data_IF_760126148140
#
_entry.id   IF_760126148140
#
_cell.length_a   1.000
_cell.length_b   1.000
_cell.length_c   1.000
_cell.angle_alpha   90.00
_cell.angle_beta   90.00
_cell.angle_gamma   90.00
#
_symmetry.space_group_name_H-M   'P 1'
#
loop_
_entity.id
_entity.type
_entity.pdbx_description
1 polymer ?
#
# COMPACT_ATOMS: atom_id res chain seq x y z
N UNK A 1 76.08 32.73 9.12
CA UNK A 1 76.30 32.82 7.45
C UNK A 1 75.63 32.14 6.91
N UNK A 2 74.18 32.34 6.23
CA UNK A 2 72.83 31.59 5.84
C UNK A 2 73.14 31.39 4.66
N UNK A 3 73.57 30.78 3.69
CA UNK A 3 73.89 30.60 2.61
C UNK A 3 74.21 28.73 2.67
N UNK A 4 74.71 28.17 3.00
CA UNK A 4 75.36 26.89 2.58
C UNK A 4 74.62 25.72 3.22
N UNK A 5 72.97 25.96 3.69
CA UNK A 5 72.14 24.95 4.37
C UNK A 5 71.02 24.52 3.14
N UNK A 6 71.42 25.24 2.28
CA UNK A 6 69.98 24.90 1.15
C UNK A 6 70.52 24.07 -0.07
N UNK A 7 71.73 23.45 -0.16
CA UNK A 7 72.01 23.20 -1.08
C UNK A 7 71.90 21.45 -1.50
N UNK A 8 71.70 20.66 -0.33
CA UNK A 8 71.14 19.56 0.34
C UNK A 8 70.02 18.77 0.10
N UNK A 9 69.23 19.11 -0.65
CA UNK A 9 68.29 18.47 -1.20
C UNK A 9 67.25 18.29 -2.27
N UNK A 10 67.95 18.23 -3.41
CA UNK A 10 67.53 17.46 -4.91
C UNK A 10 68.04 16.59 -5.19
N UNK A 11 67.22 15.06 -4.99
CA UNK A 11 67.35 14.14 -5.58
C UNK A 11 66.02 13.24 -4.79
N UNK A 12 66.06 12.48 -5.72
CA UNK A 12 65.52 11.19 -5.35
C UNK A 12 63.71 11.26 -5.15
N UNK A 13 62.88 11.80 -5.94
CA UNK A 13 61.62 11.41 -6.03
C UNK A 13 60.92 10.88 -7.66
N UNK A 14 61.60 10.25 -8.56
CA UNK A 14 61.01 9.48 -9.65
C UNK A 14 60.28 8.53 -9.40
N UNK A 15 58.91 8.06 -8.55
CA UNK A 15 58.26 7.05 -8.14
C UNK A 15 56.54 7.13 -8.35
N UNK A 16 56.55 8.44 -8.15
CA UNK A 16 55.40 8.85 -7.17
C UNK A 16 54.31 9.19 -8.16
N UNK A 17 54.32 10.26 -9.25
CA UNK A 17 53.89 10.08 -10.75
C UNK A 17 53.31 9.30 -11.09
N UNK A 18 54.30 8.04 -11.64
CA UNK A 18 53.52 6.82 -12.62
C UNK A 18 52.45 5.83 -12.00
N UNK A 19 52.54 6.15 -10.88
CA UNK A 19 51.11 5.06 -9.94
C UNK A 19 50.31 5.84 -9.84
N UNK A 20 50.19 7.46 -9.41
CA UNK A 20 48.72 8.13 -9.91
C UNK A 20 47.99 8.24 -11.33
N UNK A 21 48.90 7.96 -12.22
CA UNK A 21 48.44 7.96 -13.78
C UNK A 21 48.39 6.61 -14.00
N UNK A 22 48.65 5.73 -13.14
CA UNK A 22 48.18 4.64 -13.84
C UNK A 22 46.93 4.02 -13.21
N UNK A 23 46.94 4.20 -12.10
CA UNK A 23 44.87 4.53 -11.22
C UNK A 23 44.42 5.30 -12.29
N UNK A 24 44.48 6.52 -12.51
CA UNK A 24 43.86 7.49 -13.38
C UNK A 24 43.24 6.68 -14.11
N UNK A 25 44.27 5.90 -15.51
CA UNK A 25 44.06 5.26 -16.84
C UNK A 25 43.48 4.04 -16.30
N UNK A 26 43.41 3.80 -14.81
CA UNK A 26 42.46 2.37 -14.59
C UNK A 26 40.68 2.80 -14.14
N UNK A 27 40.55 3.97 -13.57
CA UNK A 27 39.34 4.47 -13.95
C UNK A 27 38.90 4.98 -15.12
N UNK A 28 39.33 5.58 -15.49
CA UNK A 28 39.25 5.97 -17.25
C UNK A 28 38.45 4.69 -17.99
N UNK A 29 39.47 3.98 -17.79
CA UNK A 29 38.87 2.49 -18.96
C UNK A 29 38.11 1.58 -18.67
N UNK A 30 37.64 2.07 -16.83
CA UNK A 30 36.49 1.29 -16.32
C UNK A 30 35.36 1.54 -16.30
N UNK A 31 35.00 2.97 -16.55
CA UNK A 31 34.52 3.76 -16.80
C UNK A 31 33.51 4.00 -18.32
N UNK A 32 34.45 3.68 -19.20
CA UNK A 32 34.71 3.27 -20.69
C UNK A 32 33.77 2.25 -20.78
N UNK A 33 34.01 0.92 -20.20
CA UNK A 33 33.58 -0.36 -20.10
C UNK A 33 31.99 -0.48 -20.14
N UNK A 34 31.96 0.18 -18.53
CA UNK A 34 30.65 0.28 -18.07
C UNK A 34 29.55 0.80 -19.25
N UNK A 35 30.34 2.00 -19.24
CA UNK A 35 29.56 2.75 -20.05
C UNK A 35 29.22 2.47 -21.62
N UNK A 36 29.78 1.40 -22.28
CA UNK A 36 29.77 0.13 -23.36
C UNK A 36 29.03 -0.74 -23.00
N UNK A 37 29.25 -1.03 -21.88
CA UNK A 37 28.43 -2.37 -21.40
C UNK A 37 27.10 -2.03 -21.20
N UNK A 38 26.51 -0.87 -20.78
CA UNK A 38 25.51 -0.47 -20.59
C UNK A 38 24.98 0.24 -22.02
N UNK A 39 25.74 0.78 -22.57
CA UNK A 39 24.99 1.20 -24.32
C UNK A 39 24.75 -0.77 -24.78
N UNK A 40 25.27 -1.05 -25.11
CA UNK A 40 25.21 -2.54 -25.45
C UNK A 40 24.02 -3.26 -24.84
N UNK A 41 23.64 -3.43 -23.92
CA UNK A 41 22.65 -3.77 -23.15
C UNK A 41 21.34 -2.81 -23.33
N UNK A 42 21.49 -1.81 -23.15
CA UNK A 42 20.03 -0.75 -23.67
C UNK A 42 20.04 -1.38 -25.26
N UNK A 43 21.08 -1.62 -26.11
CA UNK A 43 21.19 -1.98 -27.45
C UNK A 43 20.44 -3.67 -27.57
N UNK A 44 20.36 -4.72 -26.98
CA UNK A 44 20.03 -5.68 -26.68
C UNK A 44 18.77 -6.28 -26.17
N UNK A 45 18.33 -5.13 -25.25
CA UNK A 45 16.81 -5.17 -24.65
C UNK A 45 16.25 -5.68 -25.97
N UNK A 46 15.39 -7.50 -25.77
CA UNK A 46 14.16 -8.11 -26.43
C UNK A 46 13.25 -6.95 -27.15
N UNK A 47 12.77 -6.94 -27.96
CA UNK A 47 11.47 -6.68 -28.59
C UNK A 47 10.26 -6.26 -27.97
N UNK A 48 10.70 -7.50 -26.96
CA UNK A 48 9.37 -8.09 -25.71
C UNK A 48 8.81 -6.93 -24.73
N UNK A 49 10.35 -5.94 -25.03
CA UNK A 49 10.23 -5.26 -23.57
C UNK A 49 9.82 -4.13 -23.96
N UNK A 50 9.93 -3.57 -24.94
CA UNK A 50 9.52 -2.62 -25.94
C UNK A 50 7.66 -2.37 -26.03
N UNK A 51 7.40 -3.64 -26.20
CA UNK A 51 6.11 -4.40 -26.40
C UNK A 51 4.98 -3.92 -25.46
N UNK A 52 5.63 -3.96 -24.19
CA UNK A 52 4.84 -3.61 -22.96
C UNK A 52 5.10 -2.42 -22.86
N UNK A 53 5.91 -1.49 -23.14
CA UNK A 53 5.48 -0.10 -23.25
C UNK A 53 4.68 0.43 -23.84
N UNK A 54 4.95 0.17 -25.43
CA UNK A 54 3.51 0.45 -26.79
C UNK A 54 1.89 -0.06 -26.21
N UNK A 55 2.10 -1.19 -25.48
CA UNK A 55 0.84 -2.08 -24.91
C UNK A 55 0.08 -0.84 -23.61
N UNK A 56 0.82 -0.26 -23.31
CA UNK A 56 0.58 0.76 -22.18
C UNK A 56 -0.21 1.94 -22.29
N UNK A 57 -0.01 2.52 -23.95
CA UNK A 57 -0.94 3.66 -24.34
C UNK A 57 -1.65 2.95 -25.11
N UNK A 58 -1.94 1.47 -25.97
CA UNK A 58 -2.67 1.47 -26.83
C UNK A 58 -3.86 0.60 -25.91
N UNK A 59 -3.20 -0.32 -24.71
CA UNK A 59 -4.96 -0.90 -23.35
C UNK A 59 -5.26 0.76 -22.71
N UNK A 60 -4.51 1.44 -22.67
CA UNK A 60 -4.96 3.18 -22.19
C UNK A 60 -5.86 3.36 -23.01
N UNK A 61 -5.83 3.69 -24.35
CA UNK A 61 -6.66 3.95 -25.26
C UNK A 61 -7.77 3.33 -26.02
N UNK A 62 -7.52 1.72 -25.55
CA UNK A 62 -8.71 1.11 -25.98
C UNK A 62 -10.24 0.88 -24.98
N UNK A 63 -9.89 1.63 -23.97
CA UNK A 63 -10.77 2.19 -23.16
C UNK A 63 -11.07 3.74 -23.14
N UNK A 64 -12.30 3.77 -23.58
CA UNK A 64 -13.31 5.22 -23.81
C UNK A 64 -13.73 5.14 -22.57
N UNK A 65 -13.49 6.65 -22.01
CA UNK A 65 -13.24 6.83 -20.70
C UNK A 65 -14.97 6.70 -20.30
N UNK A 66 -14.77 5.44 -19.02
CA UNK A 66 -16.68 5.45 -18.96
C UNK A 66 -16.82 6.50 -17.56
N UNK A 67 -16.09 7.42 -17.50
CA UNK A 67 -16.41 8.86 -16.65
C UNK A 67 -16.69 10.12 -16.88
N UNK A 68 -17.29 9.67 -18.16
CA UNK A 68 -18.35 10.78 -18.66
C UNK A 68 -19.86 10.70 -18.83
N UNK A 69 -20.29 9.77 -18.33
CA UNK A 69 -21.79 9.74 -17.57
C UNK A 69 -22.10 9.22 -16.10
N UNK A 70 -22.56 10.20 -15.85
CA UNK A 70 -23.85 10.29 -14.53
C UNK A 70 -23.45 10.11 -12.98
N UNK A 71 -23.69 11.07 -12.77
CA UNK A 71 -23.40 10.95 -10.49
C UNK A 71 -24.53 9.44 -10.65
N UNK A 72 -23.17 8.18 -9.83
CA UNK A 72 -23.52 7.17 -8.99
C UNK A 72 -24.85 7.23 -7.88
N UNK A 73 -25.53 7.08 -8.91
CA UNK A 73 -27.01 7.30 -7.75
C UNK A 73 -26.87 5.50 -7.84
N UNK A 74 -26.53 4.90 -6.67
CA UNK A 74 -27.03 3.74 -6.58
C UNK A 74 -28.08 3.74 -5.47
N UNK A 75 -29.63 2.98 -6.70
CA UNK A 75 -30.75 2.88 -5.48
C UNK A 75 -30.54 1.65 -4.86
N UNK A 76 -30.44 1.97 -3.64
CA UNK A 76 -30.48 0.42 -3.15
C UNK A 76 -32.19 0.29 -2.73
N UNK A 77 -32.34 -1.01 -2.99
CA UNK A 77 -34.08 -1.16 -3.21
C UNK A 77 -34.00 -1.93 -1.24
N UNK A 78 -34.20 -0.50 -0.92
CA UNK A 78 -35.03 -0.64 0.77
C UNK A 78 -35.56 -2.01 1.13
N UNK A 79 -35.21 -2.73 1.98
CA UNK A 79 -35.87 -4.26 2.53
C UNK A 79 -35.51 -3.75 4.03
N UNK A 80 -36.19 -2.87 4.80
CA UNK A 80 -35.90 -2.43 6.30
C UNK A 80 -36.60 -3.94 6.45
N UNK A 81 -35.81 -5.02 7.22
CA UNK A 81 -35.98 -5.87 7.71
C UNK A 81 -36.45 -5.52 8.95
N UNK A 82 -37.91 -5.60 9.18
CA UNK A 82 -38.16 -4.86 10.64
C UNK A 82 -38.26 -6.28 11.87
N UNK A 83 -38.01 -5.77 13.07
CA UNK A 83 -37.04 -5.97 14.15
C UNK A 83 -38.27 -7.01 14.93
N UNK A 84 -39.14 -7.24 14.47
CA UNK A 84 -40.47 -8.04 14.66
C UNK A 84 -40.62 -8.95 13.94
N UNK A 85 -40.18 -10.10 14.35
CA UNK A 85 -40.32 -11.61 14.35
C UNK A 85 -39.00 -12.88 14.59
N UNK A 86 -38.59 -12.64 16.01
CA UNK A 86 -37.47 -13.44 16.12
C UNK A 86 -38.14 -13.39 17.88
N UNK A 87 -39.11 -13.67 18.04
CA UNK A 87 -39.45 -14.22 19.26
C UNK A 87 -39.69 -15.93 19.31
N UNK A 88 -38.85 -16.60 20.08
CA UNK A 88 -39.06 -17.88 20.19
C UNK A 88 -37.65 -18.74 19.16
N UNK A 89 -36.42 -18.24 18.96
CA UNK A 89 -36.06 -19.07 18.48
C UNK A 89 -34.25 -19.40 19.43
N UNK A 90 -34.32 -20.31 20.20
CA UNK A 90 -33.06 -20.12 21.00
C UNK A 90 -31.80 -19.56 20.68
N UNK A 91 -31.22 -19.05 22.02
CA UNK A 91 -29.53 -18.70 21.38
C UNK A 91 -28.47 -19.20 20.48
N UNK A 92 -28.49 -20.11 20.67
CA UNK A 92 -27.64 -21.10 19.52
C UNK A 92 -28.39 -21.33 18.34
N UNK A 93 -29.60 -21.47 17.52
CA UNK A 93 -30.32 -21.57 16.97
C UNK A 93 -30.04 -19.64 15.90
N UNK A 94 -30.13 -18.93 16.88
CA UNK A 94 -30.12 -16.98 16.43
C UNK A 94 -28.76 -17.17 15.98
N UNK A 95 -27.22 -17.67 16.77
CA UNK A 95 -26.00 -17.54 16.59
C UNK A 95 -25.66 -18.12 14.99
N UNK A 96 -26.13 -19.82 15.03
CA UNK A 96 -25.59 -20.77 13.69
C UNK A 96 -26.67 -19.79 12.57
N UNK A 97 -27.91 -19.13 12.59
CA UNK A 97 -28.66 -18.20 11.46
C UNK A 97 -27.57 -16.92 11.39
N UNK A 98 -26.99 -16.36 12.33
CA UNK A 98 -26.71 -15.02 11.97
C UNK A 98 -25.33 -15.55 11.46
N UNK A 99 -24.41 -16.45 11.99
CA UNK A 99 -23.11 -16.46 11.07
C UNK A 99 -22.94 -17.60 9.92
N UNK A 100 -24.02 -17.84 9.45
CA UNK A 100 -24.90 -18.48 7.83
C UNK A 100 -25.00 -17.18 6.82
N UNK A 101 -25.15 -15.98 7.58
CA UNK A 101 -25.90 -14.48 7.06
C UNK A 101 -24.88 -13.93 6.79
N UNK A 102 -23.87 -14.04 8.00
CA UNK A 102 -22.82 -13.28 7.81
C UNK A 102 -21.50 -12.95 6.69
N UNK A 103 -21.56 -11.75 6.19
CA UNK A 103 -20.60 -11.99 4.69
C UNK A 103 -19.45 -12.32 5.35
N UNK A 104 -18.84 -13.44 4.21
CA UNK A 104 -17.52 -13.70 4.26
C UNK A 104 -16.19 -12.58 5.27
N UNK A 105 -16.33 -11.69 4.34
CA UNK A 105 -15.68 -10.40 4.70
C UNK A 105 -15.78 -9.87 6.23
N UNK A 106 -17.05 -9.79 6.59
CA UNK A 106 -17.14 -9.94 8.09
C UNK A 106 -16.82 -10.92 8.93
N UNK A 107 -17.18 -11.71 8.40
CA UNK A 107 -16.93 -13.30 9.37
C UNK A 107 -15.12 -12.77 9.40
N UNK A 108 -13.94 -12.63 8.89
CA UNK A 108 -12.60 -12.45 8.84
C UNK A 108 -12.81 -11.07 9.37
N UNK A 109 -13.08 -10.47 9.82
CA UNK A 109 -12.49 -8.75 10.45
C UNK A 109 -13.27 -8.84 11.65
N UNK A 110 -14.69 -9.89 11.91
CA UNK A 110 -15.18 -10.07 13.79
C UNK A 110 -14.29 -11.24 14.09
N UNK A 111 -13.60 -11.57 13.31
CA UNK A 111 -12.41 -13.08 14.18
C UNK A 111 -12.12 -12.35 15.83
N UNK A 112 -11.45 -12.74 16.54
CA UNK A 112 -10.90 -12.69 17.84
C UNK A 112 -9.80 -11.75 17.87
N UNK A 113 -9.45 -12.53 16.59
CA UNK A 113 -7.47 -12.39 16.72
C UNK A 113 -7.75 -11.09 16.20
N UNK A 114 -8.30 -11.06 15.08
CA UNK A 114 -8.66 -9.55 13.83
C UNK A 114 -9.35 -8.49 14.88
N UNK A 115 -9.83 -8.37 15.61
CA UNK A 115 -10.20 -7.58 16.90
C UNK A 115 -8.97 -6.91 17.45
N UNK A 116 -8.68 -8.39 18.48
CA UNK A 116 -7.09 -7.96 18.79
C UNK A 116 -6.60 -6.74 18.07
N UNK A 117 -6.23 -7.15 16.97
CA UNK A 117 -5.26 -5.95 16.08
C UNK A 117 -5.80 -5.02 15.74
N UNK A 118 -7.46 -4.78 15.36
CA UNK A 118 -8.09 -3.55 15.47
C UNK A 118 -7.62 -2.93 16.66
N UNK A 119 -7.93 -3.26 17.85
CA UNK A 119 -8.05 -2.67 18.82
C UNK A 119 -6.63 -2.01 19.30
N UNK A 120 -5.85 -2.66 19.04
CA UNK A 120 -4.24 -2.15 19.03
C UNK A 120 -4.49 -0.87 18.18
N UNK A 121 -4.50 -1.23 16.85
CA UNK A 121 -4.54 -0.22 15.53
C UNK A 121 -5.46 1.48 16.18
N UNK A 122 -6.59 1.19 16.94
CA UNK A 122 -7.32 2.61 17.26
C UNK A 122 -6.41 2.63 18.52
N UNK A 123 -5.48 1.81 19.53
CA UNK A 123 -4.90 2.47 20.39
C UNK A 123 -3.62 3.08 20.46
N UNK A 124 -3.22 3.27 18.68
CA UNK A 124 -1.84 3.76 18.16
C UNK A 124 -1.54 5.21 18.79
N UNK A 125 -0.78 5.62 19.07
CA UNK A 125 -0.33 6.90 18.90
C UNK A 125 -0.91 8.05 17.88
N UNK A 126 -0.83 7.16 16.47
CA UNK A 126 -1.12 8.00 15.65
C UNK A 126 -2.93 8.53 15.81
N UNK A 127 -3.89 7.20 15.75
CA UNK A 127 -4.85 7.51 16.04
C UNK A 127 -5.51 8.42 17.43
N UNK A 128 -4.81 7.99 18.71
CA UNK A 128 -5.14 8.38 19.53
C UNK A 128 -4.73 10.07 19.45
N UNK A 129 -3.50 10.55 19.10
CA UNK A 129 -3.14 12.28 19.14
C UNK A 129 -3.95 12.42 18.00
N UNK A 130 -4.14 11.90 17.07
CA UNK A 130 -5.04 12.93 15.83
C UNK A 130 -6.98 13.07 16.68
N UNK A 131 -6.94 11.84 17.04
CA UNK A 131 -8.49 11.98 18.10
C UNK A 131 -8.64 13.27 18.83
N UNK A 132 -7.37 13.14 19.61
CA UNK A 132 -7.10 14.18 20.14
C UNK A 132 -6.61 16.31 19.77
N UNK A 133 -6.16 15.60 18.19
CA UNK A 133 -5.62 17.11 17.86
C UNK A 133 -4.49 17.72 18.41
N UNK A 134 -3.62 16.58 18.97
CA UNK A 134 -2.21 16.99 19.30
C UNK A 134 -1.04 16.06 18.75
N UNK A 135 -1.33 15.02 17.54
CA UNK A 135 -0.86 14.50 16.72
C UNK A 135 0.31 15.23 16.36
N UNK A 136 1.63 15.67 16.03
CA UNK A 136 2.63 16.44 15.29
C UNK A 136 1.97 16.63 13.39
N UNK A 137 1.92 17.61 13.38
CA UNK A 137 1.93 17.50 11.75
C UNK A 137 2.33 17.42 10.82
N UNK A 138 3.84 17.01 11.21
CA UNK A 138 5.19 16.64 10.32
C UNK A 138 5.02 15.02 10.46
N UNK A 139 4.48 14.46 11.21
CA UNK A 139 4.18 12.97 11.44
C UNK A 139 3.27 12.64 10.40
N UNK A 140 2.51 13.29 10.55
CA UNK A 140 1.39 13.42 9.82
C UNK A 140 1.25 13.58 7.92
N UNK A 141 2.19 14.60 8.11
CA UNK A 141 2.89 14.66 6.51
C UNK A 141 3.22 13.64 6.18
N UNK A 142 4.08 12.97 7.22
CA UNK A 142 4.90 11.97 6.67
C UNK A 142 4.28 10.45 6.58
N UNK A 143 3.05 10.45 7.04
CA UNK A 143 1.92 9.60 6.54
C UNK A 143 1.23 9.38 5.96
N UNK A 144 1.32 11.00 5.19
CA UNK A 144 0.14 11.24 3.79
C UNK A 144 1.49 10.63 2.82
N UNK A 145 2.84 11.13 2.95
CA UNK A 145 4.25 10.80 2.02
C UNK A 145 3.92 9.22 1.64
N UNK A 146 3.98 8.55 2.76
CA UNK A 146 3.85 6.99 2.74
C UNK A 146 2.51 6.57 2.25
N UNK A 147 1.61 7.02 2.61
CA UNK A 147 0.54 6.43 1.93
C UNK A 147 0.37 6.95 0.10
N UNK A 148 0.90 8.09 -0.35
CA UNK A 148 1.20 8.34 -1.61
C UNK A 148 1.78 6.86 -2.25
N UNK A 149 2.75 6.79 -1.73
CA UNK A 149 3.81 6.20 -2.33
C UNK A 149 3.12 4.27 -1.89
N UNK A 150 2.38 3.86 -1.25
CA UNK A 150 1.40 3.15 -1.14
C UNK A 150 0.36 2.92 -2.34
N UNK A 151 0.02 4.04 -2.55
CA UNK A 151 -1.01 3.78 -3.83
C UNK A 151 -0.53 3.83 -4.68
N UNK A 152 0.52 4.06 -5.17
CA UNK A 152 1.56 4.19 -6.69
C UNK A 152 1.47 2.24 -6.65
N UNK A 153 2.28 1.82 -5.54
CA UNK A 153 2.16 0.14 -5.64
C UNK A 153 1.38 -0.69 -5.76
N UNK A 154 0.61 0.05 -4.94
CA UNK A 154 -1.06 -1.02 -5.23
C UNK A 154 -1.45 -0.78 -6.44
N UNK A 155 -1.45 0.08 -7.23
CA UNK A 155 -1.48 -0.01 -8.52
C UNK A 155 -1.15 -0.91 -9.35
N UNK A 156 0.12 -0.89 -9.50
CA UNK A 156 1.42 -1.53 -9.84
C UNK A 156 0.98 -3.12 -9.61
N UNK A 157 0.84 -3.59 -8.13
CA UNK A 157 0.71 -4.99 -7.57
C UNK A 157 -0.52 -5.61 -8.18
N UNK A 158 -1.77 -4.99 -7.94
CA UNK A 158 -3.25 -4.84 -8.75
C UNK A 158 -3.23 -5.55 -10.52
N UNK A 159 -2.27 -4.18 -11.38
CA UNK A 159 -1.81 -4.74 -12.91
C UNK A 159 -1.55 -6.01 -12.94
N UNK A 160 -0.44 -6.43 -12.36
CA UNK A 160 0.47 -7.42 -12.19
C UNK A 160 -0.49 -8.81 -12.05
N UNK A 161 -1.10 -8.54 -10.99
CA UNK A 161 -2.38 -9.57 -10.23
C UNK A 161 -3.25 -9.88 -11.64
N UNK A 162 -4.22 -8.93 -12.33
CA UNK A 162 -5.06 -8.84 -13.69
C UNK A 162 -4.42 -9.58 -14.29
N UNK A 163 -3.08 -8.79 -14.99
CA UNK A 163 -2.07 -9.85 -16.00
C UNK A 163 -2.56 -11.14 -15.97
N UNK A 164 -1.66 -11.61 -14.74
CA UNK A 164 -1.33 -12.86 -14.16
C UNK A 164 -2.82 -13.95 -14.44
N UNK A 165 -3.98 -13.37 -14.09
CA UNK A 165 -5.26 -13.88 -14.03
C UNK A 165 -6.12 -14.01 -15.13
N UNK A 166 -5.35 -12.68 -16.03
CA UNK A 166 -6.17 -13.32 -17.32
C UNK A 166 -5.37 -14.09 -18.47
N UNK A 167 -3.77 -14.77 -17.91
CA UNK A 167 -3.41 -15.90 -18.36
C UNK A 167 -3.65 -17.00 -17.87
N UNK A 168 -3.91 -17.18 -16.57
CA UNK A 168 -4.74 -18.29 -15.69
C UNK A 168 -6.40 -18.38 -16.56
N UNK A 169 -7.19 -17.08 -17.64
CA UNK A 169 -8.32 -17.73 -17.81
C UNK A 169 -9.52 -17.16 -17.18
N UNK A 170 -8.90 -16.53 -15.62
CA UNK A 170 -9.96 -15.92 -14.63
C UNK A 170 -10.79 -14.69 -14.77
N UNK A 171 -11.46 -14.58 -15.84
CA UNK A 171 -12.06 -13.17 -16.44
C UNK A 171 -12.33 -12.40 -15.06
N UNK A 172 -12.86 -13.03 -14.03
CA UNK A 172 -13.79 -12.01 -12.87
C UNK A 172 -12.35 -11.70 -11.90
N UNK A 173 -11.40 -12.28 -11.36
CA UNK A 173 -10.07 -11.56 -10.80
C UNK A 173 -9.57 -10.59 -11.80
N UNK A 174 -9.34 -10.92 -13.20
CA UNK A 174 -8.45 -9.93 -14.13
C UNK A 174 -9.40 -8.58 -13.94
N UNK A 175 -10.87 -8.79 -14.23
CA UNK A 175 -11.38 -7.46 -14.18
C UNK A 175 -11.59 -6.58 -13.06
N UNK A 176 -12.10 -7.81 -11.93
CA UNK A 176 -11.77 -7.01 -10.55
C UNK A 176 -10.46 -5.94 -10.34
N UNK A 177 -8.82 -6.84 -10.44
CA UNK A 177 -8.02 -6.11 -10.76
C UNK A 177 -7.70 -5.11 -11.52
N UNK A 178 -8.16 -5.15 -13.04
CA UNK A 178 -8.07 -4.07 -13.52
C UNK A 178 -8.68 -2.80 -13.55
N UNK A 179 -9.50 -2.76 -12.49
CA UNK A 179 -10.39 -1.94 -12.00
C UNK A 179 -9.80 -1.27 -10.70
N UNK A 180 -9.38 -1.90 -9.57
CA UNK A 180 -8.54 -1.27 -8.62
C UNK A 180 -7.26 -0.94 -8.76
N UNK A 181 -6.90 -1.29 -10.07
CA UNK A 181 -5.55 -1.11 -10.42
C UNK A 181 -5.51 0.96 -10.53
N UNK A 182 -6.39 0.50 -11.49
CA UNK A 182 -7.24 2.16 -12.34
C UNK A 182 -7.49 3.39 -11.12
N UNK A 183 -8.38 2.59 -10.32
CA UNK A 183 -8.45 3.01 -9.14
C UNK A 183 -7.52 3.87 -8.28
N UNK A 184 -6.41 3.16 -7.56
CA UNK A 184 -5.50 3.24 -7.22
C UNK A 184 -4.17 4.36 -8.31
N UNK A 185 -4.05 3.87 -9.05
CA UNK A 185 -3.68 5.19 -9.86
C UNK A 185 -3.92 6.76 -9.91
N UNK A 186 -5.58 6.59 -9.92
CA UNK A 186 -6.31 7.65 -10.18
C UNK A 186 -5.92 8.25 -8.48
N UNK A 187 -6.50 7.53 -7.28
CA UNK A 187 -5.95 8.31 -6.15
C UNK A 187 -4.74 8.99 -5.85
N UNK A 188 -3.73 8.54 -6.30
CA UNK A 188 -2.38 8.12 -6.11
C UNK A 188 -1.93 9.49 -6.70
N UNK A 189 -2.53 9.60 -7.85
CA UNK A 189 -2.40 11.05 -8.64
C UNK A 189 -3.05 12.53 -7.99
N UNK A 190 -4.26 12.14 -7.42
CA UNK A 190 -4.89 13.16 -7.17
C UNK A 190 -4.76 13.33 -5.42
N UNK A 191 -4.23 12.40 -4.69
CA UNK A 191 -3.89 12.72 -3.46
C UNK A 191 -2.65 13.59 -3.47
N UNK A 192 -1.76 13.32 -4.16
CA UNK A 192 -0.46 14.11 -4.29
C UNK A 192 -0.99 15.56 -4.88
N UNK A 193 -1.65 15.91 -5.29
CA UNK A 193 -1.76 17.15 -6.10
C UNK A 193 -3.05 17.78 -4.82
N UNK A 194 -3.84 17.48 -4.17
CA UNK A 194 -4.52 17.61 -3.35
C UNK A 194 -4.17 17.71 -1.79
N UNK A 195 -2.80 17.39 -1.70
CA UNK A 195 -2.38 17.03 -0.62
C UNK A 195 -0.68 17.79 -0.21
N UNK A 196 -0.19 18.41 -2.30
CA UNK A 196 1.14 19.43 -2.25
C UNK A 196 1.91 17.94 -1.59
N UNK A 197 2.04 17.08 -1.92
CA UNK A 197 2.78 15.78 -1.59
C UNK A 197 4.52 15.88 -2.84
N UNK A 198 5.16 15.50 -2.39
CA UNK A 198 6.54 15.29 -3.17
C UNK A 198 6.35 13.99 -4.14
N UNK A 199 5.57 12.33 -3.22
CA UNK A 199 5.41 11.63 -4.35
C UNK A 199 6.54 10.65 -4.25
N UNK A 200 7.42 11.30 -3.96
CA UNK A 200 8.75 10.26 -3.66
C UNK A 200 9.73 10.40 -2.76
N UNK A 201 8.69 10.63 -1.66
CA UNK A 201 9.23 10.83 -0.10
C UNK A 201 10.14 9.33 0.19
N UNK A 202 11.05 9.67 1.18
CA UNK A 202 11.08 8.42 1.79
C UNK A 202 10.49 7.09 2.40
N UNK A 203 10.25 6.23 1.98
CA UNK A 203 9.20 5.12 2.89
C UNK A 203 10.03 4.86 3.52
N UNK A 204 8.91 4.48 4.82
CA UNK A 204 9.45 3.95 6.21
C UNK A 204 9.46 2.89 6.28
N UNK A 205 10.32 1.61 6.92
CA UNK A 205 10.31 0.23 7.39
C UNK A 205 9.28 -0.31 7.32
N UNK A 206 8.15 -0.06 7.66
CA UNK A 206 6.48 -0.76 7.90
C UNK A 206 6.02 -0.75 6.55
N UNK A 207 6.09 0.84 5.76
CA UNK A 207 5.99 0.52 4.19
C UNK A 207 6.25 -0.47 3.52
N UNK A 208 7.44 -0.58 3.56
CA UNK A 208 8.55 -1.65 2.64
C UNK A 208 8.17 -3.05 3.08
N UNK A 209 8.46 -3.48 4.18
CA UNK A 209 7.41 -4.57 4.61
C UNK A 209 6.10 -4.54 3.86
N UNK A 210 5.52 -3.57 4.27
CA UNK A 210 3.94 -4.16 3.74
C UNK A 210 4.24 -4.39 2.31
N UNK A 211 4.63 -3.55 1.40
CA UNK A 211 4.75 -3.35 -0.53
C UNK A 211 5.55 -4.86 -0.09
N UNK A 212 6.41 -5.59 0.30
CA UNK A 212 7.29 -6.31 -0.03
C UNK A 212 6.03 -7.58 0.28
N UNK A 213 5.62 -7.77 1.28
CA UNK A 213 4.28 -8.57 1.78
C UNK A 213 3.67 -9.21 0.37
N UNK A 214 2.90 -7.46 -0.24
CA UNK A 214 1.82 -7.29 -1.28
C UNK A 214 2.22 -7.49 -2.41
N UNK A 215 3.28 -7.60 -2.93
CA UNK A 215 3.93 -8.24 -4.08
C UNK A 215 4.32 -9.99 -4.10
N UNK A 216 4.38 -10.22 -3.22
CA UNK A 216 4.67 -11.51 -2.99
C UNK A 216 3.19 -12.18 -2.81
N UNK A 217 2.11 -11.90 -2.62
CA UNK A 217 0.75 -12.45 -2.37
C UNK A 217 0.43 -13.23 -3.78
N UNK A 218 0.09 -14.28 -3.73
CA UNK A 218 -0.30 -14.61 -5.30
C UNK A 218 -1.41 -14.28 -5.31
N UNK A 219 -1.74 -14.17 -7.02
CA UNK A 219 -3.01 -12.88 -7.58
C UNK A 219 -4.68 -13.56 -6.63
N UNK A 220 -4.60 -14.71 -6.64
CA UNK A 220 -5.96 -15.36 -5.83
C UNK A 220 -6.09 -14.94 -4.56
N UNK A 221 -5.12 -14.73 -3.87
CA UNK A 221 -5.02 -14.03 -2.78
C UNK A 221 -5.00 -12.57 -2.39
N UNK A 222 -4.65 -11.78 -3.50
CA UNK A 222 -4.24 -10.47 -3.28
C UNK A 222 -5.73 -9.33 -3.26
N UNK A 223 -7.20 -9.75 -2.56
CA UNK A 223 -7.85 -8.98 -2.64
C UNK A 223 -8.24 -9.29 -0.96
N UNK A 224 -7.84 -10.61 -0.50
CA UNK A 224 -7.69 -10.85 1.28
C UNK A 224 -6.94 -10.27 1.44
N UNK A 225 -5.89 -10.60 1.21
CA UNK A 225 -4.48 -9.51 1.47
C UNK A 225 -4.49 -8.15 1.62
N UNK A 226 -5.72 -7.09 0.67
CA UNK A 226 -6.35 -5.69 0.96
C UNK A 226 -7.03 -5.44 0.94
N UNK A 227 -7.83 -6.23 1.72
CA UNK A 227 -8.73 -5.70 2.10
C UNK A 227 -8.89 -5.34 3.58
N UNK A 228 -8.01 -5.52 4.68
CA UNK A 228 -7.72 -5.07 5.69
C UNK A 228 -7.44 -3.64 5.67
N UNK A 229 -7.08 -2.91 4.24
CA UNK A 229 -7.16 -1.61 4.65
C UNK A 229 -8.67 -0.99 4.39
N UNK A 230 -9.57 -1.46 3.23
CA UNK A 230 -10.97 -1.11 3.01
C UNK A 230 -11.61 -1.06 4.20
N UNK A 231 -11.49 -2.41 5.20
CA UNK A 231 -12.27 -1.98 6.71
C UNK A 231 -11.71 -1.51 7.78
N UNK A 232 -10.30 -1.57 7.54
CA UNK A 232 -9.53 -0.98 9.43
C UNK A 232 -10.16 0.73 9.16
N UNK A 233 -9.45 1.56 8.30
CA UNK A 233 -9.86 2.71 8.04
C UNK A 233 -11.13 3.18 8.46
N UNK A 234 -11.94 2.93 7.61
CA UNK A 234 -13.84 3.49 8.30
C UNK A 234 -14.28 2.75 9.97
N UNK A 235 -13.31 2.38 10.64
CA UNK A 235 -13.38 1.61 11.89
C UNK A 235 -12.34 2.51 12.65
N UNK A 236 -11.29 3.32 12.23
CA UNK A 236 -10.54 4.08 13.20
C UNK A 236 -11.16 5.77 12.90
N UNK A 237 -12.05 5.67 11.99
CA UNK A 237 -12.52 6.93 11.65
C UNK A 237 -13.50 7.01 12.68
N UNK A 238 -14.24 6.15 13.09
CA UNK A 238 -15.68 5.91 13.83
C UNK A 238 -15.06 6.37 15.62
N UNK A 239 -13.51 6.81 16.05
CA UNK A 239 -13.21 7.23 16.63
C UNK A 239 -13.75 8.46 17.35
N UNK A 240 -14.02 8.83 18.45
CA UNK A 240 -14.68 9.88 19.20
C UNK A 240 -13.20 11.01 18.96
N UNK A 241 -13.52 12.28 18.14
CA UNK A 241 -13.09 13.27 17.96
C UNK A 241 -13.29 14.33 19.31
N UNK A 242 -12.02 14.16 19.63
CA UNK A 242 -11.71 15.82 20.67
C UNK A 242 -12.15 17.11 20.17
N UNK A 243 -12.81 17.77 20.32
CA UNK A 243 -13.20 19.48 19.55
C UNK A 243 -13.33 19.02 18.66
N UNK A 244 -14.30 18.80 17.71
CA UNK A 244 -13.99 18.49 16.27
C UNK A 244 -14.32 19.98 15.32
N UNK A 245 -14.85 20.66 15.97
CA UNK A 245 -14.84 22.38 15.16
C UNK A 245 -13.04 22.56 15.17
N UNK A 246 -12.25 22.59 16.04
CA UNK A 246 -10.83 22.79 16.42
C UNK A 246 -9.86 21.56 15.80
N UNK A 247 -10.31 20.09 15.23
CA UNK A 247 -9.30 19.47 15.25
C UNK A 247 -8.87 19.19 13.86
N UNK A 248 -7.90 19.38 13.24
CA UNK A 248 -6.99 19.88 12.02
C UNK A 248 -7.50 18.07 11.34
N UNK A 249 -7.89 17.44 11.99
CA UNK A 249 -7.72 16.19 11.51
C UNK A 249 -9.19 15.25 11.45
N UNK A 250 -10.01 16.58 12.09
CA UNK A 250 -11.71 15.51 11.25
C UNK A 250 -11.44 15.95 10.34
N UNK A 251 -11.62 16.59 9.53
CA UNK A 251 -12.18 16.58 8.27
C UNK A 251 -11.15 16.14 7.40
N UNK A 252 -10.29 16.01 7.71
CA UNK A 252 -8.79 15.50 6.83
C UNK A 252 -8.64 13.80 6.81
N UNK A 253 -9.34 13.21 8.19
CA UNK A 253 -8.57 11.65 8.09
C UNK A 253 -10.30 11.44 8.51
N UNK A 254 -10.70 11.71 9.86
CA UNK A 254 -11.93 11.20 10.01
C UNK A 254 -13.30 10.98 9.53
N UNK A 255 -13.26 12.28 8.86
CA UNK A 255 -14.75 12.46 7.64
C UNK A 255 -14.21 11.48 6.60
N UNK A 256 -13.18 12.20 5.99
CA UNK A 256 -12.50 11.31 4.77
C UNK A 256 -12.80 9.91 4.36
N UNK A 257 -12.52 9.00 5.83
CA UNK A 257 -12.14 7.49 5.97
C UNK A 257 -14.01 7.22 6.88
N UNK A 258 -14.62 7.51 7.11
CA UNK A 258 -15.92 7.09 7.10
C UNK A 258 -16.57 6.75 6.43
N UNK A 259 -17.59 5.71 6.50
CA UNK A 259 -17.72 4.63 5.52
C UNK A 259 -19.00 4.25 6.16
N UNK A 260 -19.99 3.67 6.14
CA UNK A 260 -21.48 2.59 6.04
C UNK A 260 -21.50 1.63 5.20
N UNK A 261 -21.25 2.21 3.65
CA UNK A 261 -21.22 0.59 2.72
C UNK A 261 -20.61 -0.13 2.50
N UNK A 262 -20.64 -1.18 1.70
CA UNK A 262 -19.82 -2.11 1.97
C UNK A 262 -18.77 -1.64 0.58
N UNK A 263 -17.34 -1.55 0.75
CA UNK A 263 -16.04 -1.50 -0.22
C UNK A 263 -16.36 -2.49 -1.68
N UNK A 264 -15.92 -2.48 -2.74
CA UNK A 264 -15.85 -3.36 -3.53
C UNK A 264 -14.85 -4.53 -3.32
N UNK A 265 -13.69 -3.92 -2.65
CA UNK A 265 -12.86 -5.33 -2.22
C UNK A 265 -13.66 -6.25 -1.71
N UNK A 266 -14.58 -5.68 -0.32
CA UNK A 266 -15.40 -6.56 0.23
C UNK A 266 -16.47 -7.32 -0.03
N UNK A 267 -16.92 -6.97 -1.15
CA UNK A 267 -17.58 -7.78 -1.95
C UNK A 267 -17.49 -8.77 -2.85
N UNK A 268 -16.21 -8.29 -3.41
CA UNK A 268 -15.35 -9.16 -4.00
C UNK A 268 -14.77 -10.49 -3.24
N UNK A 269 -14.60 -9.98 -1.66
CA UNK A 269 -13.76 -11.48 -1.02
C UNK A 269 -15.53 -12.37 -0.65
N UNK A 270 -16.42 -11.44 -0.69
CA UNK A 270 -17.59 -12.01 -0.20
C UNK A 270 -18.09 -13.41 -1.23
N UNK A 271 -17.85 -13.00 -2.48
CA UNK A 271 -17.82 -14.23 -3.70
C UNK A 271 -16.99 -15.22 -3.80
N UNK A 272 -15.58 -15.27 -2.89
CA UNK A 272 -14.77 -16.16 -3.11
C UNK A 272 -15.17 -17.25 -2.39
N UNK A 273 -15.27 -18.53 -3.59
CA UNK A 273 -15.97 -19.94 -2.99
C UNK A 273 -14.83 -20.92 -2.52
N UNK A 274 -13.59 -20.83 -2.77
CA UNK A 274 -12.41 -21.55 -3.25
C UNK A 274 -11.42 -21.15 -1.89
N UNK A 275 -11.85 -20.67 -0.76
CA UNK A 275 -10.42 -20.75 0.17
C UNK A 275 -11.42 -21.15 1.45
N UNK A 276 -10.64 -22.04 2.24
CA UNK A 276 -10.67 -22.19 3.43
C UNK A 276 -10.65 -21.12 4.50
N UNK A 277 -11.63 -20.56 5.31
CA UNK A 277 -11.48 -19.32 6.02
C UNK A 277 -10.56 -19.27 6.94
N UNK A 278 -9.66 -20.32 7.53
CA UNK A 278 -8.56 -20.64 8.10
C UNK A 278 -7.44 -20.11 7.16
N UNK A 279 -7.43 -19.83 5.82
CA UNK A 279 -6.49 -19.75 4.91
C UNK A 279 -6.21 -18.14 4.67
N UNK A 280 -7.95 -18.08 4.76
CA UNK A 280 -8.31 -16.43 4.48
C UNK A 280 -7.58 -15.64 5.51
N UNK A 281 -8.10 -16.03 6.87
CA UNK A 281 -7.61 -15.54 8.05
C UNK A 281 -6.09 -15.37 8.03
N UNK A 282 -5.32 -16.18 8.06
CA UNK A 282 -3.87 -15.81 7.87
C UNK A 282 -3.25 -15.10 6.97
N UNK A 283 -3.88 -14.49 5.85
CA UNK A 283 -3.42 -13.98 4.48
C UNK A 283 -4.09 -12.46 5.69
N UNK A 284 -5.21 -12.32 5.84
CA UNK A 284 -6.09 -11.37 6.05
C UNK A 284 -5.38 -10.39 7.42
N UNK A 285 -4.68 -11.19 8.57
CA UNK A 285 -3.99 -11.35 9.37
C UNK A 285 -3.00 -10.41 9.58
N UNK A 286 -2.08 -10.94 8.28
CA UNK A 286 -0.94 -10.35 7.56
C UNK A 286 -1.06 -8.96 6.86
N UNK A 287 -2.61 -8.72 6.82
CA UNK A 287 -2.28 -7.45 5.93
C UNK A 287 -3.05 -6.60 7.37
N UNK A 288 -3.56 -6.83 8.07
CA UNK A 288 -4.11 -6.23 9.71
C UNK A 288 -2.93 -6.10 10.11
N UNK A 289 -2.04 -7.06 10.56
CA UNK A 289 -0.69 -6.18 11.17
C UNK A 289 0.43 -5.78 10.19
N UNK A 290 0.08 -5.29 8.87
CA UNK A 290 1.00 -4.72 8.05
C UNK A 290 0.17 -2.89 8.37
N UNK A 291 -0.96 -2.71 8.33
CA UNK A 291 -1.62 -1.52 8.72
C UNK A 291 -1.12 -1.11 9.95
N UNK A 292 -1.38 -1.88 10.69
CA UNK A 292 -0.94 -1.57 12.78
C UNK A 292 0.40 -1.25 12.63
N UNK A 293 1.47 -1.64 11.95
CA UNK A 293 2.72 -1.30 11.99
C UNK A 293 3.08 -0.34 11.49
N UNK A 294 2.19 0.34 10.38
CA UNK A 294 2.13 1.46 9.73
C UNK A 294 2.11 2.43 10.56
N UNK A 295 0.70 2.22 11.26
CA UNK A 295 0.22 3.38 11.95
C UNK A 295 0.94 3.78 13.41
N UNK A 296 2.08 2.49 13.95
CA UNK A 296 2.82 2.27 14.92
C UNK A 296 4.02 3.40 14.85
N UNK A 297 4.97 2.55 13.50
CA UNK A 297 5.78 3.66 13.24
C UNK A 297 5.70 4.68 12.62
N UNK A 298 4.31 5.22 12.40
CA UNK A 298 4.47 6.93 12.23
C UNK A 298 3.83 7.61 13.33
N UNK A 299 3.57 6.90 14.68
CA UNK A 299 3.23 7.75 15.75
C UNK A 299 4.84 7.14 16.58
N UNK A 300 5.69 7.00 16.45
CA UNK A 300 6.97 6.55 16.90
C UNK A 300 6.84 5.62 18.03
N UNK A 301 5.98 4.42 17.36
CA UNK A 301 6.04 3.18 17.90
C UNK A 301 6.68 2.31 17.85
N UNK A 302 7.14 0.85 18.28
CA UNK A 302 7.68 -0.12 17.93
C UNK A 302 6.78 -1.10 17.15
N UNK A 303 7.61 -1.99 16.06
CA UNK A 303 6.48 -2.84 15.41
C UNK A 303 6.17 -4.29 16.38
N UNK A 304 5.08 -4.48 15.92
CA UNK A 304 4.49 -5.47 17.03
C UNK A 304 4.33 -6.70 16.09
N UNK A 305 5.13 -7.57 16.52
CA UNK A 305 5.12 -8.85 16.17
C UNK A 305 3.56 -10.11 16.12
N UNK A 306 3.14 -10.87 15.06
CA UNK A 306 1.98 -11.52 15.21
C UNK A 306 2.01 -12.24 16.83
N UNK A 307 3.23 -12.97 17.12
CA UNK A 307 2.95 -13.75 18.36
C UNK A 307 2.68 -13.27 19.52
N UNK A 308 2.84 -11.57 19.35
CA UNK A 308 2.23 -10.88 20.64
C UNK A 308 0.67 -10.68 20.46
N UNK A 309 -0.02 -10.90 19.62
CA UNK A 309 -1.48 -10.59 19.18
C UNK A 309 -1.94 -11.37 19.34
#
# INVERSE_FOLDING_TARGET
STREILARRRSSYPTFKAGIMAVVKFWILLAVTVLVATIITARNVPAEALAVSSNRTELQRKWKDPLQEGKWHFKTPSRVLSRKKFQDVGEKTLEKSLILYTPFSKRLFQNSISQKIITEALSTTFITGMAQGEFPLSNYRYFLEQDAAYFDHVADVYRLAATKMEIQKNKDYANFYWKQSAKFSHLHKQFIQKKDLSGNGQVGTALKAYKDFLSNVSPEHLALAMLPCSMLYPELARVEVQNPAGNLYEEDFFKENRRDDESSTEKFVNEIKDIKEQRALLIFWRGLKHELNLLREVGDQPALPIQQL
#
